data_IF_334097451094
#
_entry.id   IF_334097451094
#
_cell.length_a   1.000
_cell.length_b   1.000
_cell.length_c   1.000
_cell.angle_alpha   90.00
_cell.angle_beta   90.00
_cell.angle_gamma   90.00
#
_symmetry.space_group_name_H-M   'P 1'
#
loop_
_entity.id
_entity.type
_entity.pdbx_description
1 polymer ?
#
# COMPACT_ATOMS: atom_id res chain seq x y z
N UNK A 1 30.22 28.40 -18.64
CA UNK A 1 30.99 27.04 -18.14
C UNK A 1 30.11 26.74 -16.34
N UNK A 2 29.13 26.05 -16.73
CA UNK A 2 28.25 25.29 -15.70
C UNK A 2 29.44 24.18 -14.81
N UNK A 3 29.57 24.36 -13.81
CA UNK A 3 30.74 23.29 -12.99
C UNK A 3 29.74 22.32 -13.07
N UNK A 4 30.46 21.11 -13.71
CA UNK A 4 30.02 19.49 -13.34
C UNK A 4 29.60 19.02 -12.19
N UNK A 5 30.84 19.68 -11.17
CA UNK A 5 30.95 19.09 -9.34
C UNK A 5 29.60 19.92 -9.18
N UNK A 6 29.12 20.98 -9.30
CA UNK A 6 27.62 21.27 -8.82
C UNK A 6 26.45 20.44 -9.56
N UNK A 7 26.22 20.16 -10.57
CA UNK A 7 25.34 19.34 -10.91
C UNK A 7 25.34 18.04 -10.12
N UNK A 8 26.60 17.30 -10.54
CA UNK A 8 26.69 16.01 -9.48
C UNK A 8 26.25 16.45 -8.18
N UNK A 9 26.85 17.11 -7.69
CA UNK A 9 26.43 17.09 -6.26
C UNK A 9 24.71 17.46 -6.04
N UNK A 10 24.09 18.38 -6.93
CA UNK A 10 22.68 18.39 -6.82
C UNK A 10 22.02 16.89 -6.97
N UNK A 11 22.75 16.57 -8.21
CA UNK A 11 21.80 14.79 -8.25
C UNK A 11 21.99 14.40 -7.31
N UNK A 12 23.21 13.95 -6.54
CA UNK A 12 23.64 13.34 -5.54
C UNK A 12 22.44 13.39 -4.50
N UNK A 13 22.69 14.99 -4.08
CA UNK A 13 21.40 15.43 -2.92
C UNK A 13 19.73 15.10 -3.11
N UNK A 14 19.70 14.94 -4.38
CA UNK A 14 18.61 14.91 -4.80
C UNK A 14 18.26 13.15 -4.63
N UNK A 15 18.96 12.67 -5.14
CA UNK A 15 19.15 11.12 -4.96
C UNK A 15 19.28 10.79 -3.83
N UNK A 16 19.71 11.21 -2.83
CA UNK A 16 20.08 11.16 -1.15
C UNK A 16 18.64 11.68 -0.43
N UNK A 17 17.66 12.65 -0.76
CA UNK A 17 16.64 13.24 -0.49
C UNK A 17 15.62 11.82 -1.09
N UNK A 18 15.38 11.83 -1.97
CA UNK A 18 14.21 10.84 -2.64
C UNK A 18 14.54 9.58 -1.83
N UNK A 19 16.01 9.17 -1.60
CA UNK A 19 15.98 7.96 -0.85
C UNK A 19 15.46 8.40 0.88
N UNK A 20 15.96 9.04 1.34
CA UNK A 20 15.55 9.25 2.71
C UNK A 20 13.86 9.42 2.57
N UNK A 21 13.32 10.09 1.69
CA UNK A 21 12.09 10.18 1.47
C UNK A 21 11.22 8.61 1.79
N UNK A 22 11.89 7.81 0.77
CA UNK A 22 11.42 6.44 0.57
C UNK A 22 11.18 5.73 1.83
N UNK A 23 12.65 5.60 2.76
CA UNK A 23 12.49 5.32 3.81
C UNK A 23 11.84 5.91 5.14
N UNK A 24 11.70 7.12 4.86
CA UNK A 24 10.51 7.61 6.22
C UNK A 24 9.23 7.69 5.95
N UNK A 25 8.62 7.61 4.70
CA UNK A 25 7.29 6.62 4.66
C UNK A 25 6.95 6.07 5.42
N UNK A 26 7.68 4.98 5.71
CA UNK A 26 7.14 3.86 6.76
C UNK A 26 7.05 4.24 8.24
N UNK A 27 7.44 5.81 8.61
CA UNK A 27 8.05 6.37 9.69
C UNK A 27 6.82 7.41 10.30
N UNK A 28 6.03 7.05 10.86
CA UNK A 28 5.02 7.53 11.38
C UNK A 28 5.10 7.75 13.05
N UNK A 29 4.04 8.11 13.69
CA UNK A 29 3.66 9.07 14.93
C UNK A 29 3.51 7.39 15.73
N UNK A 30 2.82 6.15 15.06
CA UNK A 30 3.02 4.55 15.56
C UNK A 30 4.16 4.19 15.96
N UNK A 31 5.28 4.80 14.75
CA UNK A 31 6.33 3.94 15.18
C UNK A 31 7.43 4.43 16.35
N UNK A 32 6.93 6.24 16.81
CA UNK A 32 7.84 6.74 17.84
C UNK A 32 7.16 5.93 18.96
N UNK A 33 5.28 5.63 19.02
CA UNK A 33 5.16 5.51 20.23
C UNK A 33 5.48 3.71 20.68
N UNK A 34 5.70 2.65 19.26
CA UNK A 34 6.46 1.55 19.48
C UNK A 34 8.05 1.66 20.36
N UNK A 35 8.47 2.59 19.56
CA UNK A 35 10.37 2.34 20.39
C UNK A 35 9.76 3.02 21.86
N UNK A 36 8.88 4.00 22.44
CA UNK A 36 8.73 4.08 23.38
C UNK A 36 8.48 3.21 24.47
N UNK A 37 7.13 2.28 24.01
CA UNK A 37 6.67 1.32 24.02
C UNK A 37 7.81 -0.09 24.87
N UNK A 38 9.07 -0.05 23.37
CA UNK A 38 9.55 -0.94 23.40
C UNK A 38 10.80 -0.83 24.45
N UNK A 39 11.31 0.74 25.08
CA UNK A 39 12.50 0.60 25.83
C UNK A 39 11.38 1.12 27.35
N UNK A 40 10.20 1.64 27.80
CA UNK A 40 9.79 0.91 28.65
C UNK A 40 9.74 -0.66 29.39
N UNK A 41 9.00 -1.37 28.19
CA UNK A 41 9.03 -2.79 28.36
C UNK A 41 10.51 -3.23 28.65
N UNK A 42 11.40 -2.99 28.48
CA UNK A 42 12.90 -2.83 28.34
C UNK A 42 13.25 -2.63 29.60
N UNK A 43 12.70 -1.55 30.34
CA UNK A 43 13.26 -0.86 31.65
C UNK A 43 12.30 -1.61 32.70
N UNK A 44 11.14 -1.99 32.40
CA UNK A 44 10.17 -2.68 33.56
C UNK A 44 10.51 -3.67 33.51
N UNK A 45 11.06 -4.96 32.67
CA UNK A 45 11.86 -5.71 32.79
C UNK A 45 13.31 -5.94 33.53
N UNK A 46 13.91 -4.95 33.42
CA UNK A 46 15.31 -4.87 34.36
C UNK A 46 14.57 -4.14 36.10
N UNK A 47 13.83 -3.36 35.77
CA UNK A 47 13.78 -3.34 37.24
C UNK A 47 13.00 -4.04 38.19
N UNK A 48 12.27 -4.86 37.50
CA UNK A 48 11.30 -5.76 38.29
C UNK A 48 12.39 -7.27 38.04
N UNK A 49 13.37 -7.29 37.87
CA UNK A 49 14.53 -8.84 37.46
C UNK A 49 13.39 -9.69 36.90
N UNK A 50 12.63 -9.43 35.48
CA UNK A 50 11.64 -9.78 35.42
C UNK A 50 12.58 -10.83 33.82
N UNK A 51 12.92 -12.36 34.12
CA UNK A 51 13.78 -13.06 33.43
C UNK A 51 13.20 -14.40 33.57
N UNK A 52 12.91 -14.83 32.31
CA UNK A 52 12.20 -16.26 32.26
C UNK A 52 12.04 -16.87 30.70
N UNK A 53 12.41 -18.34 30.44
CA UNK A 53 12.89 -18.61 29.43
C UNK A 53 10.81 -19.04 28.60
N UNK A 54 10.37 -18.24 28.28
CA UNK A 54 9.41 -18.51 26.90
C UNK A 54 9.86 -18.66 25.55
N UNK A 55 9.26 -19.79 24.91
CA UNK A 55 9.41 -20.32 23.72
C UNK A 55 8.73 -19.32 23.13
N UNK A 56 9.55 -18.51 22.29
CA UNK A 56 9.15 -16.95 20.97
C UNK A 56 8.41 -17.80 20.17
N UNK A 57 8.42 -18.90 20.02
CA UNK A 57 8.04 -19.54 18.58
C UNK A 57 6.79 -18.99 18.13
N UNK A 58 5.78 -19.51 19.37
CA UNK A 58 4.29 -19.99 19.25
C UNK A 58 3.69 -18.12 19.33
N UNK A 59 4.83 -17.43 20.16
CA UNK A 59 4.73 -15.70 19.99
C UNK A 59 4.39 -15.24 19.29
N UNK A 60 5.66 -15.64 18.34
CA UNK A 60 6.34 -14.71 17.16
C UNK A 60 5.46 -15.25 16.05
N UNK A 61 4.91 -16.45 15.73
CA UNK A 61 3.66 -17.01 14.82
C UNK A 61 2.66 -16.00 14.86
N UNK A 62 2.14 -16.20 16.39
CA UNK A 62 0.82 -15.31 16.89
C UNK A 62 1.20 -14.26 16.30
N UNK A 63 1.62 -13.49 16.06
CA UNK A 63 2.65 -11.62 15.57
C UNK A 63 2.43 -11.53 14.10
N UNK A 64 3.22 -12.35 13.76
CA UNK A 64 3.73 -12.03 12.41
C UNK A 64 2.94 -12.62 11.50
N UNK A 65 2.13 -13.70 11.41
CA UNK A 65 1.46 -14.82 10.70
C UNK A 65 0.09 -13.42 10.24
N UNK A 66 -0.46 -13.30 11.34
CA UNK A 66 -1.54 -12.17 10.49
C UNK A 66 -1.27 -11.13 10.28
N UNK A 67 -0.11 -10.68 10.22
CA UNK A 67 0.55 -9.15 9.80
C UNK A 67 0.52 -9.47 8.24
N UNK A 68 1.64 -10.87 8.12
CA UNK A 68 1.98 -11.26 6.53
C UNK A 68 1.24 -11.46 6.10
N UNK A 69 -0.42 -12.00 6.43
CA UNK A 69 -1.45 -12.17 5.56
C UNK A 69 -2.56 -10.75 4.98
N UNK A 70 -2.11 -9.84 6.11
CA UNK A 70 -3.26 -8.25 6.16
C UNK A 70 -2.27 -7.66 4.86
N UNK A 71 -0.78 -8.00 5.30
CA UNK A 71 0.08 -7.69 3.88
C UNK A 71 -0.55 -8.02 2.69
N UNK A 72 -0.12 -9.40 2.38
CA UNK A 72 -0.53 -10.42 1.21
C UNK A 72 -1.88 -9.80 1.17
N UNK A 73 -2.99 -9.74 1.97
CA UNK A 73 -4.43 -9.45 1.35
C UNK A 73 -4.18 -7.57 0.69
N UNK A 74 -3.81 -6.61 1.60
CA UNK A 74 -3.87 -5.26 0.80
C UNK A 74 -3.06 -5.10 -0.40
N UNK A 75 -2.04 -6.40 -0.60
CA UNK A 75 -1.09 -6.13 -2.02
C UNK A 75 -1.76 -6.77 -2.96
N UNK A 76 -2.92 -7.95 -2.72
CA UNK A 76 -3.71 -8.65 -3.86
C UNK A 76 -4.66 -7.75 -4.01
N UNK A 77 -5.27 -6.64 -3.05
CA UNK A 77 -5.99 -5.89 -3.16
C UNK A 77 -5.90 -4.66 -4.29
N UNK A 78 -4.85 -4.02 -4.16
CA UNK A 78 -3.98 -3.18 -4.97
C UNK A 78 -4.16 -3.64 -6.50
N UNK A 79 -3.71 -4.85 -6.14
CA UNK A 79 -3.32 -5.95 -8.32
C UNK A 79 -4.61 -6.00 -8.60
N UNK A 80 -5.96 -5.97 -7.99
CA UNK A 80 -7.04 -6.48 -8.52
C UNK A 80 -7.69 -4.75 -9.05
N UNK A 81 -7.63 -3.92 -8.12
CA UNK A 81 -7.63 -2.42 -8.51
C UNK A 81 -7.06 -2.00 -10.03
N UNK A 82 -5.78 -2.26 -10.13
CA UNK A 82 -4.98 -2.09 -11.58
C UNK A 82 -6.06 -2.87 -12.57
N UNK A 83 -6.19 -4.37 -12.36
CA UNK A 83 -7.07 -5.21 -13.14
C UNK A 83 -8.31 -4.56 -13.38
N UNK A 84 -9.23 -4.43 -12.47
CA UNK A 84 -10.39 -3.51 -12.99
C UNK A 84 -10.07 -1.99 -14.13
N UNK A 85 -9.22 -1.27 -12.99
CA UNK A 85 -9.10 -0.21 -14.20
C UNK A 85 -8.88 -0.39 -15.29
N UNK A 86 -7.79 -1.39 -15.56
CA UNK A 86 -7.07 -1.83 -16.84
C UNK A 86 -8.33 -2.39 -17.59
N UNK A 87 -9.03 -3.02 -16.73
CA UNK A 87 -10.39 -3.49 -17.85
C UNK A 87 -11.18 -2.53 -18.26
N UNK A 88 -11.68 -1.69 -17.47
CA UNK A 88 -12.59 -0.61 -17.58
C UNK A 88 -11.81 0.22 -19.15
N UNK A 89 -11.09 1.04 -18.49
CA UNK A 89 -10.10 1.79 -19.63
C UNK A 89 -9.95 1.15 -21.02
N UNK A 90 -9.30 -0.57 -21.26
CA UNK A 90 -9.19 -0.75 -22.39
C UNK A 90 -10.78 -1.00 -23.09
N UNK A 91 -11.59 -1.26 -22.40
CA UNK A 91 -13.22 -1.28 -23.20
C UNK A 91 -13.76 -0.30 -23.41
N UNK A 92 -13.47 1.14 -22.80
CA UNK A 92 -13.44 2.61 -23.35
C UNK A 92 -12.84 2.56 -23.92
N UNK A 93 -11.29 2.80 -24.30
CA UNK A 93 -10.94 2.38 -25.70
C UNK A 93 -11.23 2.01 -26.86
N UNK A 94 -11.90 0.52 -26.79
CA UNK A 94 -12.06 -0.36 -27.51
C UNK A 94 -13.41 0.30 -28.25
N UNK A 95 -14.29 0.63 -27.56
CA UNK A 95 -15.97 1.53 -28.14
C UNK A 95 -15.02 2.83 -28.82
N UNK A 96 -14.33 3.39 -28.26
CA UNK A 96 -14.29 4.47 -28.65
C UNK A 96 -13.24 4.20 -30.38
N UNK A 97 -12.70 3.45 -30.67
CA UNK A 97 -12.27 2.49 -31.20
C UNK A 97 -13.10 2.26 -32.87
N UNK A 98 -13.99 1.45 -32.16
CA UNK A 98 -15.08 0.83 -33.02
C UNK A 98 -15.99 2.16 -33.59
N UNK A 99 -15.90 3.35 -33.03
CA UNK A 99 -16.93 3.91 -33.63
C UNK A 99 -16.29 5.30 -34.27
N UNK A 100 -14.69 5.22 -34.51
CA UNK A 100 -13.86 5.68 -34.97
C UNK A 100 -13.99 5.65 -36.79
N UNK A 101 -13.74 3.92 -36.74
CA UNK A 101 -13.78 2.76 -37.88
C UNK A 101 -15.07 3.07 -38.58
N UNK A 102 -16.52 3.60 -37.33
CA UNK A 102 -17.72 2.82 -38.13
C UNK A 102 -18.20 4.21 -39.50
N UNK A 103 -19.28 3.68 -40.31
CA UNK A 103 -19.72 4.60 -40.75
C UNK A 103 -20.68 6.19 -39.84
N UNK A 104 -20.16 6.01 -38.72
CA UNK A 104 -20.63 7.23 -37.66
C UNK A 104 -20.52 8.87 -38.58
N UNK A 105 -21.04 9.66 -38.57
CA UNK A 105 -20.69 11.05 -39.27
C UNK A 105 -19.59 11.63 -38.00
N UNK A 106 -18.46 11.95 -38.36
CA UNK A 106 -17.38 12.63 -37.65
C UNK A 106 -17.97 13.46 -36.34
N UNK A 107 -18.60 13.87 -36.39
CA UNK A 107 -19.27 14.88 -35.07
C UNK A 107 -19.52 13.79 -34.41
N UNK A 108 -20.37 12.94 -34.27
CA UNK A 108 -20.54 11.83 -33.29
C UNK A 108 -19.56 10.87 -32.89
N UNK A 109 -18.81 10.63 -34.26
CA UNK A 109 -16.65 10.32 -33.49
C UNK A 109 -15.97 11.19 -32.65
N UNK A 110 -16.37 12.50 -32.78
CA UNK A 110 -15.89 13.22 -31.64
C UNK A 110 -16.54 13.52 -30.16
N UNK A 111 -18.08 13.38 -30.80
CA UNK A 111 -18.67 13.09 -29.15
C UNK A 111 -18.57 11.66 -28.40
N UNK A 112 -18.41 10.73 -28.64
CA UNK A 112 -18.19 9.43 -28.11
C UNK A 112 -16.71 9.82 -27.34
N UNK A 113 -15.88 10.34 -28.12
CA UNK A 113 -14.28 10.75 -27.51
C UNK A 113 -14.55 11.34 -26.61
N UNK A 114 -15.14 12.24 -26.85
CA UNK A 114 -15.49 13.39 -25.40
C UNK A 114 -16.41 13.33 -23.84
N UNK A 115 -17.25 12.15 -24.49
CA UNK A 115 -17.93 10.96 -23.46
C UNK A 115 -17.07 9.90 -22.74
N UNK A 116 -16.19 9.37 -23.53
CA UNK A 116 -15.06 8.68 -22.71
C UNK A 116 -14.21 9.59 -22.33
N UNK A 117 -13.51 10.30 -22.29
CA UNK A 117 -12.71 11.43 -22.07
C UNK A 117 -13.43 11.66 -20.14
N UNK A 118 -14.86 12.13 -20.18
CA UNK A 118 -15.80 12.52 -19.18
C UNK A 118 -16.01 11.24 -18.28
N UNK A 119 -16.39 9.99 -18.67
CA UNK A 119 -16.31 9.04 -17.80
C UNK A 119 -14.73 8.61 -17.00
N UNK A 120 -14.01 8.71 -17.67
CA UNK A 120 -12.57 8.74 -17.11
C UNK A 120 -12.06 9.62 -16.07
N UNK A 121 -12.39 10.94 -16.21
CA UNK A 121 -12.00 12.81 -15.73
C UNK A 121 -13.36 11.82 -14.24
N UNK A 122 -14.25 12.03 -14.22
CA UNK A 122 -15.19 11.64 -13.46
C UNK A 122 -14.89 10.21 -12.68
N UNK A 123 -14.46 8.98 -12.94
CA UNK A 123 -13.60 8.41 -12.71
C UNK A 123 -12.33 8.65 -11.92
N UNK A 124 -11.79 8.90 -11.88
CA UNK A 124 -10.30 9.62 -11.33
C UNK A 124 -10.76 10.60 -10.22
N UNK A 125 -11.59 11.17 -10.21
CA UNK A 125 -12.35 12.22 -9.38
C UNK A 125 -12.88 11.72 -8.06
N UNK A 126 -13.93 10.60 -8.41
CA UNK A 126 -14.79 10.19 -7.68
C UNK A 126 -13.31 9.30 -6.49
N UNK A 127 -12.70 8.55 -7.27
CA UNK A 127 -11.78 7.40 -6.73
C UNK A 127 -10.58 8.28 -5.39
N UNK A 128 -10.25 9.65 -6.35
CA UNK A 128 -9.16 10.62 -4.93
C UNK A 128 -10.41 11.15 -4.05
N UNK A 129 -11.53 11.50 -4.36
CA UNK A 129 -12.17 11.95 -3.75
C UNK A 129 -12.46 11.38 -1.90
N UNK A 130 -12.86 12.06 -1.11
CA UNK A 130 -13.64 11.15 0.32
C UNK A 130 -14.71 10.96 -0.11
N UNK A 131 -15.45 11.74 -1.12
CA UNK A 131 -16.98 11.81 -0.95
C UNK A 131 -17.34 10.25 -1.40
N UNK A 132 -18.74 9.98 -1.00
CA UNK A 132 -18.98 8.84 -1.37
C UNK A 132 -20.23 8.82 -2.89
N UNK A 133 -20.51 10.25 -3.08
CA UNK A 133 -21.20 10.83 -4.06
C UNK A 133 -20.68 10.92 -5.78
N UNK A 134 -21.39 9.29 -6.34
CA UNK A 134 -20.91 8.54 -7.78
C UNK A 134 -21.85 9.24 -8.70
N UNK A 135 -22.72 10.24 -8.21
CA UNK A 135 -24.23 10.78 -9.30
C UNK A 135 -23.19 11.25 -10.61
N UNK A 136 -22.73 11.90 -10.51
CA UNK A 136 -21.60 12.60 -11.70
C UNK A 136 -21.33 11.46 -12.80
N UNK A 137 -20.30 10.20 -12.23
CA UNK A 137 -19.65 9.33 -12.52
C UNK A 137 -20.82 8.45 -13.22
N UNK A 138 -21.95 8.63 -12.55
CA UNK A 138 -23.58 7.50 -12.66
C UNK A 138 -23.52 8.21 -14.05
N UNK A 139 -24.02 9.26 -14.16
CA UNK A 139 -24.72 10.26 -15.52
C UNK A 139 -23.73 9.78 -16.30
N UNK A 140 -22.10 10.22 -16.41
CA UNK A 140 -21.37 10.27 -17.77
C UNK A 140 -21.37 8.85 -18.28
N UNK A 141 -21.50 7.80 -17.43
CA UNK A 141 -21.79 6.34 -17.85
C UNK A 141 -23.41 6.20 -19.20
N UNK A 142 -23.94 6.51 -17.97
CA UNK A 142 -25.58 6.84 -18.54
C UNK A 142 -25.28 7.52 -20.04
N UNK A 143 -24.96 8.54 -20.21
CA UNK A 143 -24.61 9.35 -21.43
C UNK A 143 -23.76 8.42 -22.24
N UNK A 144 -23.19 7.73 -22.62
CA UNK A 144 -22.40 6.94 -22.96
C UNK A 144 -23.17 5.67 -23.61
N UNK A 145 -24.26 5.32 -22.92
CA UNK A 145 -25.05 4.05 -22.73
C UNK A 145 -25.99 4.76 -24.25
N UNK A 146 -26.31 5.94 -23.92
CA UNK A 146 -28.03 6.54 -24.29
C UNK A 146 -27.12 7.15 -25.69
N UNK A 147 -25.77 6.83 -25.35
CA UNK A 147 -25.07 7.51 -26.76
C UNK A 147 -24.96 6.33 -27.71
N UNK A 148 -24.80 4.73 -27.41
CA UNK A 148 -24.43 3.88 -28.14
C UNK A 148 -25.77 2.96 -28.37
N UNK A 149 -26.93 3.33 -28.11
CA UNK A 149 -28.53 3.15 -28.25
C UNK A 149 -28.79 3.96 -29.39
N UNK A 150 -28.47 5.34 -29.27
CA UNK A 150 -28.95 6.04 -30.58
C UNK A 150 -28.09 6.18 -32.28
N UNK A 151 -27.15 5.70 -31.80
CA UNK A 151 -25.79 5.40 -32.60
C UNK A 151 -25.72 3.85 -33.38
N UNK A 152 -26.77 2.99 -32.85
CA UNK A 152 -26.76 1.68 -32.76
C UNK A 152 -26.99 1.32 -34.48
N UNK A 153 -27.21 1.95 -35.61
CA UNK A 153 -27.41 2.06 -36.65
C UNK A 153 -26.33 2.24 -37.38
N UNK A 154 -25.04 2.48 -37.06
CA UNK A 154 -24.16 3.20 -37.94
C UNK A 154 -23.04 1.98 -37.65
N UNK A 155 -23.18 1.59 -36.78
CA UNK A 155 -22.81 0.07 -36.73
C UNK A 155 -23.06 -1.27 -36.83
N UNK A 156 -24.33 -1.19 -37.74
CA UNK A 156 -24.81 -2.99 -37.53
C UNK A 156 -24.75 -3.85 -36.43
N UNK A 157 -25.72 -4.54 -36.54
CA UNK A 157 -26.11 -5.84 -35.57
C UNK A 157 -25.12 -6.29 -34.68
N UNK A 158 -24.46 -7.02 -35.22
CA UNK A 158 -23.30 -7.68 -35.26
C UNK A 158 -22.21 -6.64 -34.21
N UNK A 159 -21.72 -5.64 -34.50
CA UNK A 159 -20.66 -4.55 -33.77
C UNK A 159 -21.59 -4.09 -32.50
N UNK A 160 -22.69 -4.02 -32.73
CA UNK A 160 -23.56 -3.43 -31.60
C UNK A 160 -23.84 -3.87 -30.22
N UNK A 161 -23.65 -5.33 -30.59
CA UNK A 161 -23.91 -6.51 -29.54
C UNK A 161 -22.24 -6.63 -29.18
N UNK A 162 -21.09 -6.52 -29.61
CA UNK A 162 -19.98 -6.39 -29.06
C UNK A 162 -19.73 -4.97 -28.11
N UNK A 163 -20.31 -3.77 -28.85
CA UNK A 163 -19.82 -2.74 -27.77
C UNK A 163 -21.22 -2.53 -26.72
N UNK A 164 -21.84 -3.48 -26.73
CA UNK A 164 -22.93 -3.66 -25.13
C UNK A 164 -21.87 -4.30 -24.23
N UNK A 165 -21.37 -5.79 -24.96
CA UNK A 165 -20.71 -6.35 -24.01
C UNK A 165 -19.55 -5.59 -23.41
N UNK A 166 -18.74 -4.56 -23.98
CA UNK A 166 -17.73 -3.97 -23.80
C UNK A 166 -18.24 -3.03 -22.63
N UNK A 167 -19.46 -2.19 -22.73
CA UNK A 167 -19.94 -1.34 -22.10
C UNK A 167 -20.42 -1.98 -20.42
N UNK A 168 -20.35 -3.69 -20.13
CA UNK A 168 -21.16 -4.32 -19.36
C UNK A 168 -19.37 -4.40 -18.70
N UNK A 169 -18.46 -4.33 -19.54
CA UNK A 169 -16.89 -4.60 -19.14
C UNK A 169 -16.35 -3.38 -18.35
N UNK A 170 -17.30 -1.82 -18.96
CA UNK A 170 -16.79 -0.79 -18.25
C UNK A 170 -17.33 -0.63 -17.15
N UNK A 171 -18.76 -1.20 -16.81
CA UNK A 171 -19.33 -0.85 -15.77
C UNK A 171 -18.96 -1.45 -14.58
N UNK A 172 -18.25 -3.06 -15.01
CA UNK A 172 -17.71 -3.94 -14.34
C UNK A 172 -16.55 -3.49 -13.36
N UNK A 173 -16.04 -2.99 -14.25
CA UNK A 173 -14.90 -2.65 -13.76
C UNK A 173 -14.59 -1.28 -12.91
N UNK A 174 -15.84 -0.46 -13.51
CA UNK A 174 -15.76 0.85 -12.51
C UNK A 174 -16.22 0.35 -11.25
N UNK A 175 -17.28 -0.49 -11.03
CA UNK A 175 -18.41 -0.66 -9.83
C UNK A 175 -17.24 -1.79 -8.94
N UNK A 176 -16.08 -2.65 -9.38
CA UNK A 176 -14.88 -2.90 -8.91
C UNK A 176 -14.16 -2.37 -7.76
N UNK A 177 -13.90 -1.28 -9.32
CA UNK A 177 -12.96 -0.49 -8.52
C UNK A 177 -13.42 0.60 -7.19
N UNK A 178 -15.04 0.72 -7.13
CA UNK A 178 -15.86 1.55 -6.10
C UNK A 178 -15.49 0.70 -5.21
N UNK A 179 -15.77 -0.48 -5.33
CA UNK A 179 -16.27 -1.73 -4.29
C UNK A 179 -14.68 -1.86 -3.53
N UNK A 180 -13.61 -1.83 -4.22
CA UNK A 180 -12.11 -1.75 -4.29
C UNK A 180 -12.03 0.01 -3.00
N UNK A 181 -12.82 0.52 -3.15
CA UNK A 181 -12.39 1.40 -2.42
C UNK A 181 -13.14 1.83 -1.29
N UNK A 182 -14.09 1.40 -1.41
CA UNK A 182 -15.33 1.03 -0.09
C UNK A 182 -14.93 0.20 1.13
N UNK A 183 -14.70 -1.05 0.65
CA UNK A 183 -14.31 -1.81 1.37
C UNK A 183 -12.99 -2.49 1.79
N UNK A 184 -12.75 -1.74 2.69
CA UNK A 184 -11.50 -1.84 3.32
C UNK A 184 -11.14 -3.50 4.27
N UNK A 185 -9.66 -3.94 4.48
CA UNK A 185 -9.71 -5.46 5.20
C UNK A 185 -10.27 -5.28 6.48
N UNK A 186 -10.99 -5.91 7.02
CA UNK A 186 -11.96 -6.01 8.21
C UNK A 186 -11.22 -5.25 9.57
N UNK A 187 -11.55 -4.40 10.05
CA UNK A 187 -10.70 -4.03 11.43
C UNK A 187 -10.35 -4.63 12.42
N UNK A 188 -11.05 -5.69 12.83
CA UNK A 188 -10.76 -6.78 13.35
C UNK A 188 -9.50 -7.16 13.44
N UNK A 189 -8.96 -7.33 12.37
CA UNK A 189 -7.63 -8.15 11.98
C UNK A 189 -6.69 -7.42 12.16
N UNK A 190 -7.05 -5.79 11.85
CA UNK A 190 -6.18 -5.02 12.21
C UNK A 190 -5.84 -4.41 13.76
N UNK A 191 -6.74 -4.22 14.18
CA UNK A 191 -7.03 -4.35 15.75
C UNK A 191 -6.21 -5.48 15.93
N UNK A 192 -6.41 -6.56 16.00
CA UNK A 192 -5.61 -7.31 16.67
C UNK A 192 -3.93 -7.32 16.05
N UNK A 193 -3.92 -6.97 15.08
CA UNK A 193 -2.26 -7.16 14.58
C UNK A 193 -1.65 -5.65 15.59
N UNK A 194 -2.49 -4.84 15.89
CA UNK A 194 -1.79 -3.40 16.23
C UNK A 194 -1.44 -3.87 17.87
N UNK A 195 -2.65 -4.18 18.23
CA UNK A 195 -2.47 -4.63 19.77
C UNK A 195 -1.66 -5.52 19.96
N UNK A 196 -1.44 -6.84 19.20
CA UNK A 196 0.15 -7.76 19.52
C UNK A 196 1.17 -7.42 19.07
N UNK A 197 0.93 -6.33 18.08
CA UNK A 197 2.79 -5.29 17.77
C UNK A 197 3.33 -4.62 19.09
N UNK A 198 2.14 -4.01 20.13
CA UNK A 198 2.59 -3.31 21.01
C UNK A 198 2.87 -3.68 22.47
N UNK A 199 2.23 -5.21 22.85
CA UNK A 199 2.23 -6.20 23.60
C UNK A 199 3.23 -6.88 23.45
N UNK A 200 4.05 -7.15 22.27
CA UNK A 200 5.18 -7.83 21.93
C UNK A 200 6.51 -8.04 22.41
N UNK A 201 6.86 -6.70 22.94
CA UNK A 201 8.09 -5.99 23.67
C UNK A 201 8.28 -6.22 24.95
N UNK A 202 7.15 -6.45 25.43
CA UNK A 202 6.74 -7.12 27.14
C UNK A 202 7.17 -7.88 27.34
N UNK A 203 7.02 -9.39 26.09
CA UNK A 203 7.13 -10.79 26.36
C UNK A 203 8.67 -10.72 25.55
N UNK A 204 9.16 -10.05 25.03
CA UNK A 204 10.17 -10.36 24.25
C UNK A 204 11.72 -10.06 24.91
N UNK A 205 11.13 -8.92 25.77
CA UNK A 205 12.02 -8.37 26.71
C UNK A 205 13.15 -9.36 28.41
N UNK A 206 12.17 -9.32 28.87
CA UNK A 206 12.27 -10.92 29.73
C UNK A 206 12.95 -11.84 29.07
N UNK A 207 12.69 -12.25 27.78
CA UNK A 207 13.13 -13.72 27.06
C UNK A 207 14.35 -13.08 27.06
N UNK A 208 15.15 -12.06 26.20
CA UNK A 208 16.01 -11.67 25.84
C UNK A 208 16.90 -11.36 27.34
N UNK A 209 16.83 -10.92 28.05
CA UNK A 209 17.47 -10.63 29.63
C UNK A 209 17.97 -12.40 29.68
N UNK A 210 16.55 -13.44 29.72
CA UNK A 210 17.07 -14.42 30.37
C UNK A 210 18.41 -15.53 29.10
N UNK A 211 18.20 -15.01 28.19
CA UNK A 211 19.02 -16.08 26.67
C UNK A 211 20.24 -15.10 26.70
N UNK A 212 20.69 -13.48 27.05
CA UNK A 212 21.88 -13.04 26.47
C UNK A 212 22.41 -13.40 28.25
N UNK A 213 21.38 -13.07 29.13
CA UNK A 213 22.51 -13.51 30.59
C UNK A 213 23.42 -14.88 30.67
N UNK A 214 22.01 -15.52 30.62
CA UNK A 214 22.99 -16.95 30.31
C UNK A 214 23.66 -17.46 28.91
N UNK A 215 23.49 -16.59 28.26
CA UNK A 215 25.21 -16.85 27.00
C UNK A 215 26.26 -15.74 27.40
N UNK A 216 25.75 -14.95 28.09
CA UNK A 216 27.44 -14.11 28.23
C UNK A 216 28.17 -14.64 29.54
N UNK A 217 27.59 -15.90 30.39
CA UNK A 217 28.31 -17.15 31.08
C UNK A 217 28.98 -17.53 29.56
N UNK A 218 28.63 -17.83 28.69
CA UNK A 218 29.28 -18.55 27.83
C UNK A 218 30.40 -18.17 26.63
N UNK A 219 30.20 -16.66 26.17
CA UNK A 219 30.91 -16.14 25.37
C UNK A 219 32.20 -15.51 25.43
N UNK A 220 33.25 -16.26 26.06
CA UNK A 220 34.70 -15.40 26.09
C UNK A 220 35.08 -15.15 24.66
N UNK A 221 34.08 -14.19 24.25
CA UNK A 221 35.00 -13.34 22.91
C UNK A 221 36.53 -13.52 23.16
N UNK A 222 37.37 -14.16 22.78
CA UNK A 222 39.02 -13.91 22.54
C UNK A 222 39.75 -13.27 23.83
N UNK A 223 40.14 -14.27 24.20
CA UNK A 223 40.73 -13.71 25.64
C UNK A 223 42.40 -13.96 25.07
N UNK A 224 42.76 -12.27 24.62
CA UNK A 224 43.73 -11.90 24.46
C UNK A 224 44.67 -11.61 25.78
N UNK A 225 45.30 -12.05 26.20
CA UNK A 225 46.16 -11.96 28.13
C UNK A 225 45.70 -10.05 28.21
N UNK A 226 44.87 -9.96 28.95
CA UNK A 226 45.34 -8.79 29.53
C UNK A 226 44.05 -7.30 29.55
N UNK A 227 42.82 -8.34 29.59
CA UNK A 227 41.25 -7.23 30.02
C UNK A 227 40.35 -8.55 29.18
N UNK A 228 39.21 -8.95 29.83
CA UNK A 228 37.74 -8.82 29.98
C UNK A 228 37.03 -7.53 29.97
N UNK A 229 36.89 -6.84 28.64
CA UNK A 229 35.93 -6.19 28.58
C UNK A 229 34.44 -6.62 28.36
N UNK A 230 33.75 -6.85 29.38
CA UNK A 230 32.15 -7.37 29.57
C UNK A 230 31.64 -6.64 28.63
N UNK A 231 31.10 -7.20 27.70
CA UNK A 231 30.23 -5.90 26.42
C UNK A 231 28.72 -6.06 27.38
N UNK A 232 28.62 -4.79 27.79
CA UNK A 232 27.32 -4.63 28.04
C UNK A 232 26.14 -5.24 27.30
N UNK A 233 25.79 -6.27 27.90
CA UNK A 233 25.06 -6.82 27.34
C UNK A 233 23.48 -6.42 27.60
N UNK A 234 23.39 -5.05 28.37
CA UNK A 234 22.17 -4.62 28.62
C UNK A 234 21.98 -3.32 27.54
N UNK A 235 22.87 -2.63 26.77
CA UNK A 235 22.68 -1.99 25.63
C UNK A 235 21.96 -3.06 24.63
N UNK A 236 22.39 -3.93 24.33
CA UNK A 236 21.89 -4.86 23.54
C UNK A 236 20.92 -5.67 23.25
N UNK A 237 20.25 -6.03 24.87
CA UNK A 237 18.48 -6.33 25.12
C UNK A 237 18.05 -5.14 24.17
N UNK A 238 18.14 -3.61 24.87
CA UNK A 238 17.51 -2.66 24.65
C UNK A 238 17.16 -1.80 22.90
N UNK A 239 18.93 -2.69 22.10
CA UNK A 239 18.90 -2.54 20.90
C UNK A 239 17.95 -3.83 20.27
N UNK A 240 18.27 -4.53 20.81
CA UNK A 240 17.55 -5.82 20.21
C UNK A 240 16.08 -5.77 20.13
N UNK A 241 15.27 -5.11 21.13
CA UNK A 241 13.72 -5.15 21.63
C UNK A 241 13.75 -4.03 20.86
N UNK A 242 14.11 -3.15 20.78
CA UNK A 242 14.04 -1.65 19.62
C UNK A 242 13.84 -2.10 18.51
N UNK A 243 15.05 -2.71 17.82
CA UNK A 243 14.84 -2.98 16.35
C UNK A 243 14.02 -3.92 15.55
N UNK A 244 13.44 -5.24 16.63
CA UNK A 244 12.68 -6.16 16.66
C UNK A 244 10.95 -4.94 16.56
N UNK A 245 10.70 -4.41 17.28
CA UNK A 245 9.08 -3.54 17.64
C UNK A 245 9.32 -2.31 16.35
N UNK A 246 10.73 -2.01 15.82
CA UNK A 246 10.29 -0.94 15.00
C UNK A 246 10.52 -1.93 13.62
N UNK A 247 10.68 -2.96 13.54
CA UNK A 247 10.25 -3.82 12.27
C UNK A 247 8.89 -4.30 12.50
N UNK A 248 8.25 -4.58 13.15
CA UNK A 248 6.62 -5.29 13.16
C UNK A 248 6.31 -4.21 12.75
N UNK A 249 6.41 -2.54 13.36
CA UNK A 249 5.39 -1.56 13.06
C UNK A 249 5.61 -1.32 11.57
N UNK A 250 6.92 -1.20 11.37
CA UNK A 250 6.99 -0.46 10.21
C UNK A 250 6.37 -1.79 9.20
N UNK A 251 6.31 -3.05 9.10
CA UNK A 251 5.29 -3.88 8.39
C UNK A 251 4.36 -3.27 8.19
N UNK A 252 3.71 -3.28 9.78
CA UNK A 252 2.33 -3.04 9.68
C UNK A 252 1.63 -1.58 8.98
N UNK A 253 2.68 -0.15 9.28
CA UNK A 253 2.45 0.80 8.51
C UNK A 253 2.65 0.60 6.59
N UNK A 254 3.08 -0.06 6.32
CA UNK A 254 3.28 -0.50 5.28
C UNK A 254 1.87 -1.26 4.71
N UNK A 255 1.43 -1.94 4.91
CA UNK A 255 0.18 -2.55 5.32
C UNK A 255 -1.02 -1.50 5.34
N UNK A 256 -0.80 -0.25 5.76
CA UNK A 256 -2.11 0.34 6.10
C UNK A 256 -1.75 1.17 5.15
N UNK A 257 -0.57 1.61 4.64
CA UNK A 257 -0.05 2.66 3.39
C UNK A 257 -1.10 1.93 2.02
N UNK A 258 -0.28 0.33 1.51
CA UNK A 258 -1.21 -0.41 0.67
C UNK A 258 -2.58 -0.40 0.37
N UNK A 259 -3.03 -0.90 1.62
CA UNK A 259 -4.59 -0.82 1.51
C UNK A 259 -5.73 0.14 1.15
N UNK A 260 -5.39 1.05 0.79
CA UNK A 260 -5.92 2.28 -0.16
C UNK A 260 -5.34 2.78 -1.22
N UNK A 261 -5.29 2.17 -2.06
CA UNK A 261 -4.64 2.15 -3.85
C UNK A 261 -4.72 3.77 -4.06
N UNK A 262 -5.73 4.19 -3.73
CA UNK A 262 -6.40 5.89 -4.50
C UNK A 262 -6.52 7.07 -3.75
N UNK A 263 -5.56 7.08 -2.45
CA UNK A 263 -5.58 7.97 -1.77
C UNK A 263 -4.48 8.91 -2.01
N UNK A 264 -3.32 8.37 -2.88
CA UNK A 264 -2.61 9.30 -2.99
C UNK A 264 -1.27 9.89 -1.85
N UNK A 265 -1.63 9.07 -0.87
CA UNK A 265 -0.92 9.07 0.25
C UNK A 265 0.75 8.44 0.69
N UNK A 266 -0.10 6.91 0.24
CA UNK A 266 1.23 5.76 -0.58
C UNK A 266 2.56 6.31 -1.22
N UNK A 267 3.52 5.58 -1.17
CA UNK A 267 4.73 5.69 -2.80
C UNK A 267 4.03 4.77 -3.75
N UNK A 268 3.54 3.38 -3.13
CA UNK A 268 3.05 2.51 -4.46
C UNK A 268 1.53 2.49 -4.30
N UNK A 269 1.15 3.78 -4.13
CA UNK A 269 -0.48 4.56 -4.77
C UNK A 269 -0.58 4.02 -6.25
N UNK A 270 -1.88 4.22 -6.57
CA UNK A 270 -2.17 3.77 -8.44
C UNK A 270 -2.17 5.28 -8.79
N UNK A 271 -0.88 5.61 -9.63
CA UNK A 271 -0.98 6.82 -9.92
C UNK A 271 -1.99 7.27 -10.98
N UNK A 272 -3.38 7.22 -10.92
CA UNK A 272 -4.14 7.97 -11.97
C UNK A 272 -4.15 8.84 -12.86
N UNK A 273 -3.34 9.70 -12.51
CA UNK A 273 -3.34 10.61 -13.38
C UNK A 273 -2.14 10.07 -15.14
N UNK A 274 -1.87 9.39 -14.63
CA UNK A 274 -0.83 8.69 -15.90
C UNK A 274 -1.60 7.66 -16.60
N UNK A 275 -3.40 7.75 -16.11
CA UNK A 275 -4.02 7.01 -16.56
C UNK A 275 -4.69 7.19 -18.22
N UNK A 276 -3.68 7.48 -18.79
CA UNK A 276 -4.24 8.18 -20.28
C UNK A 276 -4.54 7.14 -21.09
N UNK A 277 -5.30 7.27 -22.35
CA UNK A 277 -6.09 6.56 -23.51
C UNK A 277 -5.19 6.90 -24.70
N UNK A 278 -3.90 6.60 -24.63
CA UNK A 278 -3.22 6.99 -26.08
C UNK A 278 -3.21 5.96 -26.60
N UNK A 279 -4.48 6.26 -27.55
CA UNK A 279 -4.87 5.25 -28.78
C UNK A 279 -5.73 5.60 -29.38
#
# INVERSE_FOLDING_TARGET
>A
KIDNNRIFLVCLLIFMLNMFKKYTSALNFRTLISVIISLIATWTAYKYNLSFNLDLTLISIAVVFPLVFTLGSAFQRREKALEHLGRAKGSLAAIKYIFSVSKAPDVEKKRIDDQVKEVKSELIKYLYSESNDKEALNISISNIKLFIDKNKEFLGRSISVRVYRLMRDVIMGVENSISIKLHRTPQTIRAYCELFIYIFPFYYAPTLIYNLGNAALGFEIGATAGGSEYFDTTFLVYALNVIISFILISLYNVQEQIENPFDGDGMDDIQLENYELEY
#
